data_IF_674793584279
#
_entry.id   IF_674793584279
#
_cell.length_a   1.000
_cell.length_b   1.000
_cell.length_c   1.000
_cell.angle_alpha   90.00
_cell.angle_beta   90.00
_cell.angle_gamma   90.00
#
_symmetry.space_group_name_H-M   'P 1'
#
loop_
_entity.id
_entity.type
_entity.pdbx_description
1 polymer ?
#
# COMPACT_ATOMS: atom_id res chain seq x y z
N UNK A 1 17.49 29.29 10.00
CA UNK A 1 18.19 29.80 8.15
C UNK A 1 18.02 28.55 7.90
N UNK A 2 16.41 28.34 7.04
CA UNK A 2 16.16 28.17 6.14
C UNK A 2 17.36 28.20 4.83
N UNK A 3 17.16 26.72 4.10
CA UNK A 3 17.90 26.88 2.97
C UNK A 3 16.41 26.52 2.29
N UNK A 4 16.07 26.64 1.69
CA UNK A 4 14.76 26.83 0.59
C UNK A 4 14.83 25.36 -0.02
N UNK A 5 13.58 24.61 0.06
CA UNK A 5 13.22 23.71 -0.85
C UNK A 5 13.98 23.43 -2.12
N UNK A 6 14.45 22.26 -1.89
CA UNK A 6 14.39 21.75 -3.72
C UNK A 6 13.24 21.21 -4.06
N UNK A 7 12.66 22.28 -5.23
CA UNK A 7 11.52 21.71 -5.72
C UNK A 7 12.17 20.22 -6.68
N UNK A 8 12.34 19.32 -6.07
CA UNK A 8 12.45 18.08 -6.81
C UNK A 8 11.86 17.98 -7.83
N UNK A 9 12.55 17.69 -9.30
CA UNK A 9 11.43 17.82 -10.22
C UNK A 9 11.18 16.01 -10.58
N UNK A 10 10.40 15.82 -10.87
CA UNK A 10 10.35 14.54 -11.58
C UNK A 10 11.24 13.57 -12.02
N UNK A 11 12.23 14.42 -12.77
CA UNK A 11 13.55 14.01 -13.65
C UNK A 11 14.56 13.38 -12.27
N UNK A 12 14.15 13.74 -11.49
CA UNK A 12 15.64 13.47 -10.20
C UNK A 12 14.82 12.44 -9.64
N UNK A 13 13.13 12.05 -9.68
CA UNK A 13 12.99 10.54 -9.05
C UNK A 13 13.51 9.42 -10.29
N UNK A 14 12.92 9.82 -11.36
CA UNK A 14 12.95 9.12 -12.89
C UNK A 14 14.24 8.01 -12.33
N UNK A 15 14.14 7.00 -12.46
CA UNK A 15 15.66 6.24 -12.94
C UNK A 15 16.11 6.18 -11.36
N UNK A 16 15.66 6.71 -10.44
CA UNK A 16 16.08 5.36 -8.78
C UNK A 16 15.65 4.10 -8.82
N UNK A 17 17.05 3.33 -8.99
CA UNK A 17 16.79 1.65 -8.79
C UNK A 17 16.67 1.55 -7.77
N UNK A 18 15.78 0.19 -7.03
CA UNK A 18 15.44 -0.35 -5.40
C UNK A 18 16.62 -0.17 -4.69
N UNK A 19 17.57 -0.17 -4.89
CA UNK A 19 19.14 0.02 -4.32
C UNK A 19 19.14 1.54 -3.50
N UNK A 20 19.07 1.87 -4.20
CA UNK A 20 18.81 3.84 -4.31
C UNK A 20 17.81 4.32 -3.19
N UNK A 21 16.46 3.59 -3.59
CA UNK A 21 15.60 3.70 -2.53
C UNK A 21 15.77 3.41 -1.11
N UNK A 22 16.14 1.92 -1.31
CA UNK A 22 16.32 0.77 0.06
C UNK A 22 17.95 1.56 0.51
N UNK A 23 19.14 2.38 0.00
CA UNK A 23 19.44 3.03 0.68
C UNK A 23 19.33 4.08 1.73
N UNK A 24 18.62 4.65 1.04
CA UNK A 24 17.92 5.89 2.25
C UNK A 24 17.18 4.68 3.59
N UNK A 25 16.65 3.88 3.17
CA UNK A 25 15.96 3.40 3.85
C UNK A 25 16.70 2.12 5.58
N UNK A 26 17.94 2.11 4.94
CA UNK A 26 18.96 0.83 5.88
C UNK A 26 19.75 1.79 6.67
N UNK A 27 19.67 3.07 6.78
CA UNK A 27 20.29 3.71 7.60
C UNK A 27 19.40 4.42 8.60
N UNK A 28 18.32 4.30 8.26
CA UNK A 28 17.41 5.17 9.04
C UNK A 28 16.23 3.63 9.82
N UNK A 29 16.45 3.59 11.33
CA UNK A 29 15.13 2.58 11.91
C UNK A 29 14.03 2.89 11.51
N UNK A 30 13.35 1.97 10.76
CA UNK A 30 12.12 2.22 9.73
C UNK A 30 10.58 2.39 10.40
N UNK A 31 11.22 1.84 11.86
CA UNK A 31 9.97 1.75 12.32
C UNK A 31 9.40 3.31 13.14
N UNK A 32 9.69 4.19 12.70
CA UNK A 32 10.26 5.47 13.71
C UNK A 32 10.29 6.64 12.61
N UNK A 33 9.94 6.83 10.87
CA UNK A 33 10.26 7.16 10.07
C UNK A 33 9.51 8.65 10.33
N UNK A 34 9.49 9.93 10.64
CA UNK A 34 9.01 11.04 10.33
C UNK A 34 9.68 11.68 9.30
N UNK A 35 10.94 11.55 8.98
CA UNK A 35 11.40 11.76 7.89
C UNK A 35 12.43 10.93 6.97
N UNK A 36 12.29 10.02 5.57
CA UNK A 36 13.43 10.10 4.54
C UNK A 36 13.98 10.95 3.93
N UNK A 37 14.90 9.83 4.21
CA UNK A 37 16.52 11.35 2.94
C UNK A 37 16.42 10.22 1.89
N UNK A 38 15.95 10.28 0.81
CA UNK A 38 16.24 9.46 -0.55
C UNK A 38 17.64 10.19 -1.18
N UNK A 39 18.53 9.64 -1.60
CA UNK A 39 19.68 9.44 -1.77
C UNK A 39 19.96 8.75 -3.41
N UNK A 40 20.76 9.32 -3.98
CA UNK A 40 21.31 9.40 -5.34
C UNK A 40 22.95 8.94 -5.08
N UNK A 41 23.89 7.93 -5.83
CA UNK A 41 24.97 7.91 -5.68
C UNK A 41 25.32 8.34 -4.22
N UNK A 42 24.62 8.09 -3.17
CA UNK A 42 25.30 8.13 -1.91
C UNK A 42 24.90 10.03 -1.14
N UNK A 43 24.48 10.33 -2.23
CA UNK A 43 24.13 12.14 -2.03
C UNK A 43 23.01 12.54 -1.62
N UNK A 44 22.38 13.14 -0.37
CA UNK A 44 21.06 13.62 -0.06
C UNK A 44 20.55 14.51 -1.02
N UNK A 45 19.10 13.98 -1.58
CA UNK A 45 18.25 14.58 -2.81
C UNK A 45 16.75 15.15 -1.80
N UNK A 46 16.46 15.05 -1.42
CA UNK A 46 15.44 15.16 -0.61
C UNK A 46 15.33 15.27 0.67
N UNK A 47 14.74 15.82 1.65
CA UNK A 47 14.06 15.39 3.24
C UNK A 47 12.96 16.00 3.32
N UNK A 48 11.65 15.18 3.30
CA UNK A 48 10.40 15.71 3.87
C UNK A 48 9.40 14.87 4.28
N UNK A 49 8.55 15.21 4.57
CA UNK A 49 7.61 13.93 5.87
C UNK A 49 7.66 13.06 4.55
N UNK A 50 7.82 11.80 5.14
CA UNK A 50 7.91 10.32 4.71
C UNK A 50 7.17 9.87 3.76
N UNK A 51 5.56 10.07 4.34
CA UNK A 51 4.29 9.33 3.62
C UNK A 51 4.21 10.49 3.04
N UNK A 52 4.05 11.55 3.14
CA UNK A 52 3.47 12.98 2.06
C UNK A 52 4.03 12.75 0.48
N UNK A 53 5.55 12.48 1.08
CA UNK A 53 5.98 12.45 -0.60
C UNK A 53 6.04 11.68 -1.24
N UNK A 54 6.21 10.15 -0.48
CA UNK A 54 5.62 8.75 -0.57
C UNK A 54 4.44 8.75 -1.72
N UNK A 55 3.05 9.36 -0.80
CA UNK A 55 2.27 9.92 -1.69
C UNK A 55 1.49 10.26 -2.59
N UNK A 56 2.35 11.19 -2.66
CA UNK A 56 2.68 12.26 -3.68
C UNK A 56 3.25 11.59 -4.86
N UNK A 57 4.16 10.65 -5.06
CA UNK A 57 4.33 9.79 -5.97
C UNK A 57 3.66 8.72 -6.73
N UNK A 58 2.75 8.36 -5.73
CA UNK A 58 1.62 7.71 -6.50
C UNK A 58 0.47 8.29 -7.51
N UNK A 59 0.78 9.29 -7.68
CA UNK A 59 -0.22 10.25 -7.76
C UNK A 59 0.15 11.33 -9.25
N UNK A 60 1.51 10.61 -9.81
CA UNK A 60 2.08 11.26 -11.36
C UNK A 60 2.15 10.17 -11.83
N UNK A 61 2.02 11.12 -13.16
CA UNK A 61 1.67 10.54 -14.84
C UNK A 61 2.66 9.13 -15.18
N UNK A 62 3.94 9.16 -14.94
CA UNK A 62 4.81 8.32 -14.95
C UNK A 62 4.69 6.82 -13.83
N UNK A 63 4.42 5.94 -14.50
CA UNK A 63 4.43 4.30 -13.85
C UNK A 63 5.48 4.22 -12.99
N UNK A 64 6.54 4.29 -13.34
CA UNK A 64 7.75 3.89 -12.87
C UNK A 64 7.93 5.19 -11.41
N UNK A 65 7.15 6.28 -11.69
CA UNK A 65 7.17 7.24 -9.66
C UNK A 65 6.37 6.20 -9.13
N UNK A 66 4.68 6.30 -9.50
CA UNK A 66 3.85 5.60 -9.08
C UNK A 66 4.30 4.20 -7.99
N UNK A 67 5.06 3.58 -9.21
CA UNK A 67 5.84 1.95 -8.73
C UNK A 67 6.53 2.44 -7.56
N UNK A 68 7.44 3.28 -7.80
CA UNK A 68 8.42 3.38 -6.63
C UNK A 68 8.02 3.87 -5.44
N UNK A 69 7.01 4.95 -5.78
CA UNK A 69 6.29 5.45 -4.18
C UNK A 69 5.01 4.16 -3.58
N UNK A 70 4.35 3.67 -4.44
CA UNK A 70 3.36 2.80 -3.48
C UNK A 70 4.11 1.37 -2.99
N UNK A 71 6.11 1.08 -3.53
CA UNK A 71 6.33 -0.19 -3.22
C UNK A 71 7.22 0.53 -1.87
N UNK A 72 7.53 1.94 -1.91
CA UNK A 72 8.10 2.53 -0.30
C UNK A 72 7.27 2.78 0.56
N UNK A 73 5.41 2.91 -0.05
CA UNK A 73 4.71 2.90 1.21
C UNK A 73 4.67 1.02 1.80
N UNK A 74 4.16 0.59 0.85
CA UNK A 74 4.22 -1.37 0.64
C UNK A 74 5.56 -1.61 2.01
N UNK A 75 6.43 -1.44 2.09
CA UNK A 75 7.91 -1.62 2.55
C UNK A 75 7.94 -0.52 4.34
N UNK A 76 7.37 0.81 4.10
CA UNK A 76 7.21 1.19 5.19
C UNK A 76 5.73 1.26 6.31
N UNK A 77 4.97 -0.31 5.42
CA UNK A 77 4.05 0.13 6.37
C UNK A 77 4.62 -1.95 6.87
N UNK A 78 5.46 -2.00 6.79
CA UNK A 78 5.54 -3.74 7.26
C UNK A 78 6.13 -3.52 8.51
N UNK A 79 5.77 -3.72 9.49
CA UNK A 79 6.02 -4.17 11.04
C UNK A 79 5.75 -2.40 11.35
N UNK A 80 5.01 -1.48 10.92
CA UNK A 80 5.06 -0.15 11.26
C UNK A 80 3.92 -0.05 12.60
N UNK A 81 3.58 0.81 13.39
CA UNK A 81 2.85 0.99 14.13
C UNK A 81 1.84 1.78 13.77
N UNK A 82 0.59 1.07 14.32
CA UNK A 82 -0.58 1.88 13.75
C UNK A 82 -0.96 3.43 13.43
N UNK A 83 0.06 4.29 14.14
CA UNK A 83 0.07 5.54 13.68
C UNK A 83 0.49 5.96 12.34
N UNK A 84 1.81 5.08 11.80
CA UNK A 84 2.37 5.61 10.52
C UNK A 84 1.32 4.85 9.63
N UNK A 85 0.43 3.42 9.47
CA UNK A 85 -0.18 2.61 8.60
C UNK A 85 -1.61 3.93 8.59
N UNK A 86 -2.25 4.23 9.73
CA UNK A 86 -3.24 5.36 9.87
C UNK A 86 -3.29 6.48 8.89
N UNK A 87 -1.38 7.15 9.11
CA UNK A 87 -0.80 8.34 7.90
C UNK A 87 -0.90 8.37 6.37
N UNK A 88 -0.68 6.70 6.65
CA UNK A 88 -0.23 6.56 4.91
C UNK A 88 -2.05 6.01 4.00
N UNK A 89 -3.12 5.56 4.93
CA UNK A 89 -4.28 5.77 4.91
C UNK A 89 -4.86 6.94 4.21
N UNK A 90 -4.87 8.01 5.39
CA UNK A 90 -4.92 9.11 5.41
C UNK A 90 -4.71 9.86 4.61
N UNK A 91 -3.06 9.80 4.03
CA UNK A 91 -3.10 10.43 3.21
C UNK A 91 -2.83 10.20 1.59
N UNK A 92 -2.65 9.28 1.61
CA UNK A 92 -3.38 8.75 0.11
C UNK A 92 -4.57 8.87 -0.26
N UNK A 93 -5.71 8.50 0.66
CA UNK A 93 -7.15 8.90 0.62
C UNK A 93 -7.95 7.56 -0.45
N UNK A 94 -9.24 7.82 -0.41
CA UNK A 94 -9.90 6.67 -1.20
C UNK A 94 -9.72 6.76 -2.56
N UNK A 95 -10.12 7.25 -2.98
CA UNK A 95 -9.63 8.04 -4.58
C UNK A 95 -8.62 7.81 -5.10
N UNK A 96 -7.40 7.83 -4.19
CA UNK A 96 -6.09 7.15 -4.63
C UNK A 96 -5.59 5.68 -4.66
N UNK A 97 -6.36 5.20 -3.74
CA UNK A 97 -6.14 3.64 -3.57
C UNK A 97 -7.00 3.19 -4.75
N UNK A 98 -8.09 3.46 -5.01
CA UNK A 98 -8.77 3.01 -5.76
C UNK A 98 -8.19 3.00 -7.44
N UNK A 99 -7.69 4.45 -7.31
CA UNK A 99 -6.74 4.71 -9.06
C UNK A 99 -5.97 3.80 -8.97
N UNK A 100 -4.68 3.20 -7.72
CA UNK A 100 -3.62 2.04 -8.07
C UNK A 100 -4.34 0.96 -7.82
N UNK A 101 -5.45 0.66 -7.58
CA UNK A 101 -6.36 -1.14 -7.85
C UNK A 101 -6.62 -0.95 -9.37
N UNK A 102 -6.66 -0.13 -9.94
CA UNK A 102 -7.19 0.24 -11.30
C UNK A 102 -6.13 0.95 -12.33
N UNK A 103 -4.32 0.68 -11.85
CA UNK A 103 -3.96 0.93 -12.37
C UNK A 103 -3.47 0.10 -13.42
N UNK A 104 -2.93 0.79 -14.61
CA UNK A 104 -2.52 -0.35 -16.45
C UNK A 104 -1.08 -0.67 -16.30
N UNK A 105 -0.65 -0.62 -15.17
CA UNK A 105 0.64 -1.34 -15.12
C UNK A 105 0.74 -2.25 -13.80
N UNK A 106 0.62 -3.49 -13.60
CA UNK A 106 0.33 -4.62 -13.06
C UNK A 106 1.25 -4.79 -11.74
N UNK A 107 2.08 -3.98 -12.01
CA UNK A 107 3.21 -3.80 -11.44
C UNK A 107 2.77 -2.92 -10.15
N UNK A 108 1.79 -2.25 -10.46
CA UNK A 108 1.77 -1.13 -9.39
C UNK A 108 0.50 -1.65 -8.65
N UNK A 109 -0.23 -2.04 -9.63
CA UNK A 109 -1.63 -2.76 -9.13
C UNK A 109 -0.99 -3.81 -7.64
N UNK A 110 0.01 -4.87 -8.03
CA UNK A 110 0.32 -5.84 -7.11
C UNK A 110 1.35 -5.16 -5.95
N UNK A 111 1.83 -4.07 -6.18
CA UNK A 111 2.49 -3.07 -4.94
C UNK A 111 1.31 -2.83 -3.70
N UNK A 112 0.69 -2.45 -4.78
CA UNK A 112 -1.15 -1.78 -3.53
C UNK A 112 -1.34 -2.74 -3.25
N UNK A 113 -1.49 -4.31 -3.64
CA UNK A 113 -2.31 -4.96 -3.01
C UNK A 113 -1.20 -5.80 -1.54
N UNK A 114 0.39 -5.78 -2.39
CA UNK A 114 1.15 -5.80 -0.97
C UNK A 114 1.08 -4.70 0.29
N UNK A 115 0.62 -3.52 0.23
CA UNK A 115 0.72 -2.50 0.75
C UNK A 115 -0.18 -2.95 1.61
N UNK A 116 -1.93 -2.62 0.85
CA UNK A 116 -2.82 -3.33 1.80
C UNK A 116 -3.22 -4.12 2.72
N UNK A 117 -2.14 -5.02 2.21
CA UNK A 117 -1.78 -6.18 3.26
C UNK A 117 -1.07 -6.37 4.42
N UNK A 118 0.20 -5.63 3.88
CA UNK A 118 0.80 -4.49 4.87
C UNK A 118 0.01 -3.57 6.46
N UNK A 119 -0.68 -3.11 5.55
CA UNK A 119 -1.73 -2.26 6.87
C UNK A 119 -2.17 -2.90 7.51
N UNK A 120 -2.97 -4.09 7.14
CA UNK A 120 -3.50 -4.89 7.79
C UNK A 120 -2.90 -6.61 8.20
N UNK A 121 -1.59 -6.07 8.33
CA UNK A 121 -0.55 -7.33 9.35
C UNK A 121 -0.82 -7.58 10.52
N UNK A 122 -1.30 -6.84 11.30
CA UNK A 122 -0.90 -6.34 12.80
C UNK A 122 -2.56 -6.85 13.36
N UNK A 123 -2.45 -7.92 14.23
CA UNK A 123 -4.38 -8.28 14.71
C UNK A 123 -4.55 -6.56 15.53
N UNK A 124 -3.94 -5.98 16.45
CA UNK A 124 -4.16 -5.20 16.88
C UNK A 124 -4.60 -3.95 16.00
N UNK A 125 -3.83 -3.54 15.06
CA UNK A 125 -4.07 -2.54 14.20
C UNK A 125 -5.63 -2.86 13.27
N UNK A 126 -5.53 -4.30 12.96
CA UNK A 126 -7.06 -4.99 11.73
C UNK A 126 -8.04 -4.12 12.50
N UNK A 127 -8.75 -4.00 13.48
CA UNK A 127 -9.94 -3.80 13.77
C UNK A 127 -10.28 -1.82 13.58
N UNK A 128 -8.85 -1.73 14.23
CA UNK A 128 -8.84 0.26 13.78
C UNK A 128 -8.94 0.53 12.87
N UNK A 129 -8.32 -0.54 11.64
CA UNK A 129 -7.94 -0.02 10.14
C UNK A 129 -9.30 -0.03 9.58
N UNK A 130 -10.04 -0.92 9.70
CA UNK A 130 -11.31 -1.24 9.62
C UNK A 130 -12.25 -0.83 10.05
N UNK A 131 -12.48 -0.47 11.08
CA UNK A 131 -13.18 0.99 11.18
C UNK A 131 -13.09 1.78 10.85
N UNK A 132 -12.24 2.39 10.65
CA UNK A 132 -11.71 3.93 9.69
C UNK A 132 -12.48 3.59 8.02
N UNK A 133 -12.28 2.16 7.90
CA UNK A 133 -11.40 2.49 6.26
C UNK A 133 -12.69 1.37 5.48
N UNK A 134 -12.77 0.61 6.30
CA UNK A 134 -13.38 -1.13 5.84
C UNK A 134 -13.91 -1.05 4.82
N UNK A 135 -15.68 -0.15 4.68
CA UNK A 135 -16.22 -0.38 3.55
C UNK A 135 -15.34 0.06 2.56
N UNK A 136 -14.36 0.84 2.15
CA UNK A 136 -13.25 1.41 0.84
C UNK A 136 -12.64 -0.18 0.97
N UNK A 137 -12.07 -0.44 1.49
CA UNK A 137 -10.93 -1.54 1.81
C UNK A 137 -11.85 -2.93 1.13
N UNK A 138 -12.84 -3.21 1.38
CA UNK A 138 -14.13 -4.20 1.21
C UNK A 138 -14.55 -4.50 -0.47
N UNK A 139 -14.74 -2.93 -0.66
CA UNK A 139 -15.09 -2.40 -2.01
C UNK A 139 -14.43 -2.90 -3.21
N UNK A 140 -12.54 -2.55 -2.73
CA UNK A 140 -11.13 -2.58 -3.34
C UNK A 140 -11.17 -4.09 -3.66
N UNK A 141 -11.36 -5.14 -2.43
CA UNK A 141 -10.65 -6.54 -2.58
C UNK A 141 -11.79 -6.91 -3.73
N UNK A 142 -13.17 -6.70 -3.69
CA UNK A 142 -14.30 -7.07 -4.31
C UNK A 142 -13.88 -6.81 -5.78
N UNK A 143 -13.76 -5.61 -5.97
CA UNK A 143 -13.21 -5.28 -7.20
C UNK A 143 -12.31 -5.95 -8.11
N UNK A 144 -11.02 -6.51 -7.45
CA UNK A 144 -9.90 -7.14 -7.38
C UNK A 144 -10.60 -9.17 -7.96
N UNK A 145 -11.44 -9.21 -6.92
CA UNK A 145 -11.84 -10.41 -7.20
C UNK A 145 -12.53 -10.80 -7.85
N UNK A 146 -13.91 -9.84 -8.76
CA UNK A 146 -14.60 -9.98 -9.82
C UNK A 146 -13.47 -9.56 -10.90
N UNK A 147 -12.62 -8.69 -11.19
CA UNK A 147 -11.92 -8.15 -12.03
C UNK A 147 -11.62 -9.36 -12.72
N UNK A 148 -11.35 -9.17 -14.13
CA UNK A 148 -10.33 -10.27 -15.16
C UNK A 148 -8.83 -10.04 -14.60
N UNK A 149 -8.57 -10.70 -13.38
CA UNK A 149 -7.25 -10.39 -12.93
C UNK A 149 -6.73 -11.97 -12.95
N UNK A 150 -5.45 -11.86 -13.47
CA UNK A 150 -4.53 -13.27 -13.04
C UNK A 150 -4.56 -13.91 -11.53
N UNK A 151 -4.26 -15.27 -11.78
CA UNK A 151 -4.56 -15.52 -10.34
C UNK A 151 -3.50 -15.65 -9.04
N UNK A 152 -2.54 -15.17 -9.49
CA UNK A 152 -1.55 -14.52 -8.84
C UNK A 152 -2.26 -13.32 -7.67
N UNK A 153 -2.96 -11.83 -8.76
CA UNK A 153 -3.29 -11.26 -8.10
C UNK A 153 -4.61 -11.41 -7.29
N UNK A 154 -5.36 -12.09 -7.96
CA UNK A 154 -6.69 -12.76 -6.73
C UNK A 154 -6.25 -13.36 -6.00
N UNK A 155 -4.99 -14.15 -5.48
CA UNK A 155 -4.59 -14.38 -4.01
C UNK A 155 -4.09 -13.47 -3.27
N UNK A 156 -3.54 -12.25 -3.69
CA UNK A 156 -3.10 -11.13 -3.02
C UNK A 156 -4.72 -10.75 -2.31
N UNK A 157 -5.56 -10.58 -3.05
CA UNK A 157 -6.61 -10.09 -2.48
C UNK A 157 -7.46 -11.10 -1.50
N UNK A 158 -7.61 -12.69 -1.68
CA UNK A 158 -7.50 -13.40 -0.53
C UNK A 158 -6.74 -13.70 0.57
N UNK A 159 -5.78 -13.25 0.12
CA UNK A 159 -4.43 -12.82 1.90
C UNK A 159 -4.97 -11.73 2.60
N UNK A 160 -5.80 -10.82 2.00
CA UNK A 160 -6.50 -9.50 2.54
C UNK A 160 -7.44 -9.94 3.05
N UNK A 161 -8.84 -10.51 3.28
CA UNK A 161 -9.33 -11.08 3.41
C UNK A 161 -9.29 -12.18 4.55
N UNK A 162 -7.97 -12.97 4.57
CA UNK A 162 -8.08 -13.63 5.45
C UNK A 162 -7.16 -12.82 6.65
N UNK A 163 -5.75 -11.36 6.23
CA UNK A 163 -5.62 -10.90 7.50
C UNK A 163 -7.64 -10.36 8.06
N UNK A 164 -7.98 -9.66 7.49
CA UNK A 164 -9.67 -9.29 8.02
C UNK A 164 -10.31 -9.92 8.72
N UNK A 165 -10.33 -11.42 8.33
CA UNK A 165 -10.66 -12.20 9.33
C UNK A 165 -10.41 -12.56 10.68
N UNK A 166 -8.71 -12.42 10.85
CA UNK A 166 -8.28 -12.14 12.24
C UNK A 166 -8.63 -11.61 12.98
N UNK A 167 -9.14 -9.95 12.51
CA UNK A 167 -9.52 -8.93 13.26
C UNK A 167 -10.85 -9.45 13.95
N UNK A 168 -11.21 -8.82 15.77
CA UNK A 168 -12.15 -9.93 16.27
C UNK A 168 -13.60 -9.01 15.55
N UNK A 169 -13.48 -7.90 15.13
CA UNK A 169 -14.91 -6.68 14.84
C UNK A 169 -14.47 -6.90 12.84
N UNK A 170 -13.68 -6.74 12.56
CA UNK A 170 -13.24 -6.66 11.39
C UNK A 170 -13.85 -8.03 10.73
N UNK A 171 -13.86 -9.15 10.91
CA UNK A 171 -14.27 -10.26 10.51
C UNK A 171 -16.21 -9.91 10.18
N UNK A 172 -16.53 -9.02 10.76
CA UNK A 172 -18.34 -8.60 9.98
C UNK A 172 -18.38 -7.93 8.93
N UNK A 173 -17.36 -7.23 8.60
CA UNK A 173 -17.21 -6.71 6.98
C UNK A 173 -17.31 -7.89 6.08
N UNK A 174 -16.64 -9.13 6.09
CA UNK A 174 -16.71 -10.38 5.36
C UNK A 174 -17.99 -10.77 5.31
N UNK A 175 -18.42 -11.08 6.67
CA UNK A 175 -19.45 -12.22 7.07
C UNK A 175 -21.05 -11.16 6.55
N UNK A 176 -20.74 -9.99 7.09
CA UNK A 176 -22.11 -8.98 6.24
C UNK A 176 -22.18 -8.97 4.78
N UNK A 177 -21.38 -9.94 4.02
CA UNK A 177 -20.91 -9.36 2.21
C UNK A 177 -21.55 -10.82 1.97
N UNK A 178 -22.79 -11.31 1.68
CA UNK A 178 -23.25 -12.88 1.30
C UNK A 178 -22.24 -13.34 -0.23
N UNK A 179 -22.02 -12.08 -0.99
CA UNK A 179 -21.60 -12.08 -2.47
C UNK A 179 -19.73 -12.71 -1.85
N UNK A 180 -18.96 -11.45 -1.15
CA UNK A 180 -18.19 -12.77 -0.78
C UNK A 180 -17.70 -13.73 -0.25
N UNK A 181 -18.94 -14.32 0.23
CA UNK A 181 -19.11 -15.59 1.07
C UNK A 181 -19.16 -16.47 0.12
N UNK A 182 -19.80 -16.14 -0.92
CA UNK A 182 -20.09 -17.06 -2.09
C UNK A 182 -18.99 -16.99 -2.73
N UNK A 183 -18.06 -16.13 -3.12
CA UNK A 183 -17.41 -16.61 -4.17
C UNK A 183 -15.88 -17.25 -3.39
N UNK A 184 -15.68 -16.64 -1.92
CA UNK A 184 -14.64 -17.56 -1.11
C UNK A 184 -14.97 -19.08 -1.61
N UNK A 185 -16.24 -19.54 -1.12
CA UNK A 185 -16.53 -20.91 -1.41
C UNK A 185 -16.26 -21.52 -2.56
N UNK A 186 -16.55 -20.73 -3.68
CA UNK A 186 -16.13 -20.96 -4.86
C UNK A 186 -15.17 -21.12 -5.26
N UNK A 187 -13.95 -20.34 -4.66
CA UNK A 187 -12.00 -20.55 -4.79
C UNK A 187 -11.43 -21.69 -3.99
N UNK A 188 -12.06 -21.64 -2.60
CA UNK A 188 -12.14 -22.88 -2.24
C UNK A 188 -12.35 -24.40 -2.64
N UNK A 189 -13.41 -24.45 -3.14
CA UNK A 189 -13.72 -25.62 -4.12
C UNK A 189 -13.05 -25.68 -5.01
N UNK A 190 -12.49 -24.92 -6.02
CA UNK A 190 -11.63 -25.42 -7.27
C UNK A 190 -10.41 -25.17 -7.19
N UNK A 191 -9.87 -24.78 -6.32
CA UNK A 191 -8.33 -25.14 -5.84
C UNK A 191 -8.05 -26.60 -5.09
N UNK A 192 -9.39 -26.90 -4.66
CA UNK A 192 -8.96 -28.52 -4.24
C UNK A 192 -9.17 -30.06 -5.37
N UNK A 193 -9.84 -29.49 -6.66
CA UNK A 193 -9.18 -30.17 -7.41
C UNK A 193 -8.26 -30.08 -8.63
#
# INVERSE_FOLDING_TARGET
MNTTRGVVSDADLLGLTEEELLEGWKSQNVTNVQRIIIRRHNKPILECGAVELLCGLTRRDEPALRLNGVWALMNMAFQADQKIKSQILSTLGTDQVFRLFSDPDVSVLMKTLGLLRNLLSIKQHIDHIMDSHGTQIMQAVILILEGDHSADVKEQALCILANIADGDTAKAFIMANEDVLKKLTTYIVSKAC
#
